data_IF_374062891097
#
_entry.id   IF_374062891097
#
_cell.length_a   1.000
_cell.length_b   1.000
_cell.length_c   1.000
_cell.angle_alpha   90.00
_cell.angle_beta   90.00
_cell.angle_gamma   90.00
#
_symmetry.space_group_name_H-M   'P 1'
#
loop_
_entity.id
_entity.type
_entity.pdbx_description
1 polymer ?
#
# COMPACT_ATOMS: atom_id res chain seq x y z
N UNK A 1 -52.12 -15.64 -34.80
CA UNK A 1 -51.31 -15.49 -34.75
C UNK A 1 -50.51 -14.28 -33.33
N UNK A 2 -51.95 -14.29 -32.76
CA UNK A 2 -51.27 -13.33 -31.52
C UNK A 2 -50.84 -13.93 -30.49
N UNK A 3 -50.71 -15.23 -30.29
CA UNK A 3 -50.10 -15.23 -28.77
C UNK A 3 -48.41 -15.94 -28.92
N UNK A 4 -47.77 -15.21 -30.44
CA UNK A 4 -46.68 -15.34 -30.16
C UNK A 4 -45.78 -13.85 -29.46
N UNK A 5 -46.09 -12.82 -30.18
CA UNK A 5 -46.00 -11.90 -29.93
C UNK A 5 -46.38 -11.26 -28.16
N UNK A 6 -47.28 -11.94 -27.65
CA UNK A 6 -47.66 -11.60 -25.69
C UNK A 6 -46.27 -12.29 -25.34
N UNK A 7 -46.56 -13.72 -25.69
CA UNK A 7 -45.31 -14.23 -24.93
C UNK A 7 -43.44 -13.67 -25.24
N UNK A 8 -43.15 -13.08 -26.15
CA UNK A 8 -42.17 -12.03 -26.65
C UNK A 8 -42.22 -10.97 -25.55
N UNK A 9 -42.98 -10.26 -25.29
CA UNK A 9 -43.27 -9.21 -24.48
C UNK A 9 -42.87 -9.27 -23.31
N UNK A 10 -43.75 -10.90 -22.71
CA UNK A 10 -43.65 -11.01 -21.36
C UNK A 10 -42.04 -11.41 -21.15
N UNK A 11 -41.52 -11.89 -21.95
CA UNK A 11 -40.05 -12.39 -22.26
C UNK A 11 -39.34 -11.28 -21.94
N UNK A 12 -39.34 -10.31 -23.08
CA UNK A 12 -38.63 -8.95 -22.55
C UNK A 12 -38.71 -8.41 -21.26
N UNK A 13 -39.93 -8.34 -20.89
CA UNK A 13 -40.27 -7.45 -19.44
C UNK A 13 -39.92 -8.17 -18.27
N UNK A 14 -39.35 -9.67 -18.40
CA UNK A 14 -38.72 -10.35 -17.57
C UNK A 14 -37.19 -10.33 -17.68
N UNK A 15 -36.45 -10.53 -18.57
CA UNK A 15 -35.40 -9.93 -18.71
C UNK A 15 -35.08 -8.50 -17.99
N UNK A 16 -35.95 -7.64 -18.90
CA UNK A 16 -35.41 -6.22 -18.16
C UNK A 16 -35.79 -6.43 -16.62
N UNK A 17 -36.48 -6.99 -15.81
CA UNK A 17 -36.88 -6.99 -14.36
C UNK A 17 -35.79 -7.55 -13.89
N UNK A 18 -34.92 -8.61 -14.18
CA UNK A 18 -33.85 -9.34 -14.01
C UNK A 18 -32.46 -8.24 -14.07
N UNK A 19 -32.58 -7.48 -15.19
CA UNK A 19 -31.44 -6.79 -15.35
C UNK A 19 -31.63 -5.01 -14.09
N UNK A 20 -32.75 -5.12 -14.12
CA UNK A 20 -32.90 -3.78 -13.15
C UNK A 20 -32.73 -4.50 -11.69
N UNK A 21 -32.88 -5.86 -11.42
CA UNK A 21 -32.87 -6.23 -10.52
C UNK A 21 -30.90 -6.47 -9.62
N UNK A 22 -30.22 -6.34 -10.68
CA UNK A 22 -28.98 -6.46 -10.44
C UNK A 22 -27.88 -5.35 -9.99
N UNK A 23 -28.72 -4.50 -9.43
CA UNK A 23 -28.09 -3.21 -8.98
C UNK A 23 -27.83 -2.91 -7.90
N UNK A 24 -27.17 -3.45 -7.11
CA UNK A 24 -26.91 -3.85 -5.78
C UNK A 24 -25.50 -4.21 -5.60
N UNK A 25 -24.37 -3.64 -6.00
CA UNK A 25 -22.96 -4.15 -5.93
C UNK A 25 -22.99 -3.02 -4.84
N UNK A 26 -22.70 -3.72 -2.93
CA UNK A 26 -22.39 -2.93 -1.69
C UNK A 26 -21.62 -2.09 -2.10
N UNK A 27 -21.34 -0.67 -2.15
CA UNK A 27 -19.89 0.15 -2.26
C UNK A 27 -19.64 -0.01 -0.73
N UNK A 28 -18.06 -1.18 -0.72
CA UNK A 28 -17.44 -0.92 0.41
C UNK A 28 -17.03 0.29 0.59
N UNK A 29 -17.97 1.39 1.39
CA UNK A 29 -17.16 2.85 1.76
C UNK A 29 -15.95 2.43 2.52
N UNK A 30 -14.77 3.09 1.99
CA UNK A 30 -13.36 3.04 2.50
C UNK A 30 -13.72 3.48 3.80
N UNK A 31 -13.36 2.66 5.11
CA UNK A 31 -13.66 3.81 6.20
C UNK A 31 -12.80 5.02 6.36
N UNK A 32 -13.35 6.32 6.60
CA UNK A 32 -12.52 7.03 6.82
C UNK A 32 -11.60 7.41 8.28
N UNK A 33 -10.16 7.19 7.21
CA UNK A 33 -8.85 7.07 8.59
C UNK A 33 -8.76 8.37 8.94
N UNK A 34 -9.04 8.23 10.05
CA UNK A 34 -8.87 9.49 11.00
C UNK A 34 -7.07 9.29 11.74
N UNK A 35 -6.20 10.20 11.06
CA UNK A 35 -4.54 10.26 11.19
C UNK A 35 -4.67 11.14 12.62
N UNK A 36 -5.22 11.55 13.24
CA UNK A 36 -5.26 12.24 14.39
C UNK A 36 -5.73 11.35 15.83
N UNK A 37 -6.57 9.90 15.69
CA UNK A 37 -6.47 8.79 16.03
C UNK A 37 -5.85 7.24 16.35
N UNK A 38 -4.54 8.02 15.77
CA UNK A 38 -3.55 6.86 15.37
C UNK A 38 -3.78 5.98 17.20
N UNK A 39 -4.61 5.13 17.03
CA UNK A 39 -4.69 3.37 17.93
C UNK A 39 -3.35 3.35 17.64
N UNK A 40 -2.61 3.45 19.17
CA UNK A 40 -1.05 2.48 19.59
C UNK A 40 -1.29 1.38 19.39
N UNK A 41 -2.19 0.40 19.48
CA UNK A 41 -2.59 -1.07 19.84
C UNK A 41 -2.66 -1.53 18.41
N UNK A 42 -1.99 -1.08 17.57
CA UNK A 42 -1.91 -1.93 16.15
C UNK A 42 -0.93 -3.28 16.93
N UNK A 43 -1.49 -4.62 16.43
CA UNK A 43 -1.03 -5.85 17.36
C UNK A 43 0.33 -5.82 16.47
N UNK A 44 1.64 -5.82 17.04
CA UNK A 44 3.03 -6.24 16.70
C UNK A 44 3.82 -4.66 16.80
N UNK A 45 3.12 -3.43 16.75
CA UNK A 45 4.21 -2.41 17.11
C UNK A 45 4.50 -2.34 18.74
N UNK A 46 5.02 -3.29 19.56
CA UNK A 46 5.85 -3.18 21.08
C UNK A 46 6.69 -3.37 20.55
N UNK A 47 7.30 -1.97 20.21
CA UNK A 47 8.95 -1.67 20.25
C UNK A 47 9.26 -2.00 21.78
N UNK A 48 10.23 -2.59 21.84
CA UNK A 48 10.73 -3.46 23.41
C UNK A 48 12.16 -2.89 23.41
N UNK A 49 12.61 -1.51 23.30
CA UNK A 49 13.87 -1.57 23.21
C UNK A 49 15.17 -2.13 23.96
N UNK A 50 15.80 -2.99 23.31
CA UNK A 50 16.86 -3.41 23.46
C UNK A 50 17.98 -3.79 22.50
N UNK A 51 17.29 -3.37 21.25
CA UNK A 51 18.59 -3.40 19.91
C UNK A 51 19.83 -2.96 20.38
N UNK A 52 21.10 -3.38 20.84
CA UNK A 52 22.12 -2.70 21.30
C UNK A 52 22.62 -2.33 19.92
N UNK A 53 23.20 -1.12 20.12
CA UNK A 53 23.53 -0.57 18.34
C UNK A 53 24.79 -1.62 18.22
N UNK A 54 24.84 -1.43 16.98
CA UNK A 54 25.28 -2.81 16.33
C UNK A 54 25.22 -4.48 16.18
N UNK A 55 24.05 -4.92 16.19
CA UNK A 55 23.87 -6.05 16.17
C UNK A 55 23.02 -6.75 15.34
N UNK A 56 22.80 -5.89 14.02
CA UNK A 56 22.00 -5.67 13.06
C UNK A 56 23.41 -6.69 12.26
N UNK A 57 22.90 -7.95 11.63
CA UNK A 57 23.65 -8.71 11.11
C UNK A 57 23.51 -8.45 9.41
N UNK A 58 23.05 -7.09 9.01
CA UNK A 58 22.63 -6.91 7.75
C UNK A 58 22.26 -5.23 7.74
N UNK A 59 23.02 -4.11 6.75
CA UNK A 59 22.72 -3.13 7.17
C UNK A 59 21.20 -2.66 6.71
N UNK A 60 20.92 -1.78 7.31
CA UNK A 60 19.42 -0.98 7.57
C UNK A 60 19.34 -0.76 6.15
N UNK A 61 18.13 -1.24 5.44
CA UNK A 61 17.84 -0.87 4.11
C UNK A 61 16.46 -0.23 3.96
N UNK A 62 17.24 0.88 3.64
CA UNK A 62 16.10 2.45 3.49
C UNK A 62 15.27 1.70 1.77
N UNK A 63 14.47 2.23 1.40
CA UNK A 63 13.85 2.36 0.67
C UNK A 63 12.47 3.66 0.23
N UNK A 64 12.47 4.25 -1.26
CA UNK A 64 11.24 5.34 -1.47
C UNK A 64 10.39 4.62 -2.58
N UNK A 65 9.63 4.82 -2.63
CA UNK A 65 8.75 4.82 -3.84
C UNK A 65 8.67 5.93 -4.19
N UNK A 66 8.17 5.50 -5.69
CA UNK A 66 8.57 6.84 -7.01
C UNK A 66 7.51 7.61 -6.94
N UNK A 67 7.56 8.57 -5.90
CA UNK A 67 6.85 9.98 -5.83
C UNK A 67 7.56 11.47 -6.53
N UNK A 68 8.62 11.10 -5.93
CA UNK A 68 9.99 12.28 -6.66
C UNK A 68 10.78 11.18 -8.03
N UNK A 69 11.23 12.15 -9.08
CA UNK A 69 11.72 11.95 -10.07
C UNK A 69 13.24 11.33 -9.65
N UNK A 70 13.79 10.17 -10.40
CA UNK A 70 14.67 9.53 -9.90
C UNK A 70 15.90 10.33 -9.67
N UNK A 71 16.02 11.36 -10.96
CA UNK A 71 16.97 12.21 -11.02
C UNK A 71 16.99 13.47 -9.90
N UNK A 72 16.11 13.76 -9.09
CA UNK A 72 15.83 14.70 -8.21
C UNK A 72 16.16 13.52 -6.77
N UNK A 73 15.04 12.67 -6.36
CA UNK A 73 14.88 12.21 -5.43
C UNK A 73 15.86 11.39 -4.76
N UNK A 74 16.73 10.43 -6.05
CA UNK A 74 18.04 9.18 -5.61
C UNK A 74 19.13 10.53 -4.76
N UNK A 75 19.84 11.74 -5.12
CA UNK A 75 20.17 12.15 -3.88
C UNK A 75 19.70 12.72 -2.68
N UNK A 76 18.44 13.23 -2.58
CA UNK A 76 17.90 13.19 -1.64
C UNK A 76 17.66 12.39 -0.51
N UNK A 77 17.50 10.74 -1.17
CA UNK A 77 17.38 9.53 -0.21
C UNK A 77 19.26 9.04 -0.15
N UNK A 78 19.82 9.42 -0.86
CA UNK A 78 21.62 8.56 -0.30
C UNK A 78 21.97 9.66 1.06
N UNK A 79 21.88 11.44 0.34
CA UNK A 79 22.15 12.11 1.41
C UNK A 79 21.54 12.13 2.86
N UNK A 80 20.16 10.95 2.97
CA UNK A 80 19.37 11.03 3.94
C UNK A 80 20.38 9.47 4.33
N UNK A 81 19.99 8.73 3.44
CA UNK A 81 21.40 7.39 4.48
C UNK A 81 22.13 7.57 4.55
N UNK A 82 23.05 8.33 4.00
CA UNK A 82 24.49 8.38 5.11
C UNK A 82 24.36 9.59 5.94
N UNK A 83 23.17 10.11 6.31
CA UNK A 83 22.61 11.35 7.67
C UNK A 83 22.52 9.96 8.96
N UNK A 84 21.65 9.00 8.35
CA UNK A 84 21.24 8.13 9.33
C UNK A 84 22.52 7.16 9.68
N UNK A 85 23.52 7.10 8.51
CA UNK A 85 24.45 5.57 8.93
C UNK A 85 25.28 6.43 9.70
N UNK A 86 26.01 7.93 9.86
CA UNK A 86 26.49 8.89 10.81
C UNK A 86 25.95 8.69 12.16
N UNK A 87 24.70 8.98 12.72
CA UNK A 87 23.74 9.57 13.43
C UNK A 87 23.62 7.94 14.16
N UNK A 88 23.85 6.80 13.80
CA UNK A 88 23.10 5.42 14.13
C UNK A 88 24.66 4.40 14.10
N UNK A 89 25.41 5.15 13.45
CA UNK A 89 26.92 4.59 12.99
C UNK A 89 26.53 2.75 13.15
N UNK A 90 25.98 2.93 12.01
CA UNK A 90 25.17 1.73 11.74
C UNK A 90 24.99 1.91 9.64
N UNK A 91 25.60 0.76 9.33
CA UNK A 91 25.55 1.29 7.61
C UNK A 91 23.96 1.12 7.37
N UNK A 92 23.74 2.28 6.27
CA UNK A 92 22.40 1.96 5.54
C UNK A 92 22.75 2.06 4.26
N UNK A 93 21.53 1.27 3.09
CA UNK A 93 21.49 0.93 1.94
C UNK A 93 20.61 1.82 1.68
N UNK A 94 20.47 2.52 0.55
CA UNK A 94 19.39 3.12 -0.32
C UNK A 94 18.77 2.24 -1.36
N UNK A 95 17.40 1.29 -1.43
CA UNK A 95 17.69 -0.11 -2.32
C UNK A 95 16.16 1.22 -3.01
N UNK A 96 16.28 1.08 -4.32
CA UNK A 96 15.45 1.85 -5.48
C UNK A 96 14.05 0.83 -6.21
N UNK A 97 13.24 0.80 -6.31
CA UNK A 97 12.42 0.65 -7.22
C UNK A 97 11.58 1.22 -8.19
N UNK A 98 11.19 0.66 -9.45
CA UNK A 98 10.27 1.67 -10.43
C UNK A 98 9.11 1.73 -9.79
N UNK A 99 8.33 0.92 -8.94
CA UNK A 99 6.66 1.16 -8.60
C UNK A 99 6.57 0.68 -7.35
N UNK A 100 5.89 1.42 -6.73
CA UNK A 100 5.22 1.10 -5.55
C UNK A 100 4.32 -0.25 -4.85
N UNK A 101 4.27 -1.22 -5.72
CA UNK A 101 4.06 -2.55 -5.77
C UNK A 101 5.27 -3.21 -5.73
N UNK A 102 6.39 -3.05 -6.30
CA UNK A 102 7.68 -3.44 -6.05
C UNK A 102 8.28 -3.32 -4.58
N UNK A 103 7.99 -1.78 -3.93
CA UNK A 103 8.50 -1.46 -3.18
C UNK A 103 8.01 -2.00 -1.71
N UNK A 104 6.37 -2.06 -2.20
CA UNK A 104 5.46 -2.89 -1.30
C UNK A 104 6.00 -4.72 -1.00
N UNK A 105 6.17 -5.02 -1.74
CA UNK A 105 6.63 -6.17 -2.09
C UNK A 105 7.85 -6.60 -1.52
N UNK A 106 9.07 -5.73 -1.61
CA UNK A 106 9.93 -5.53 -0.53
C UNK A 106 9.67 -5.42 1.02
N UNK A 107 8.88 -4.65 1.19
CA UNK A 107 8.54 -4.22 2.67
C UNK A 107 7.65 -5.77 2.89
N UNK A 108 7.16 -5.98 2.34
CA UNK A 108 6.45 -7.76 3.01
C UNK A 108 7.29 -8.35 2.93
N UNK A 109 8.13 -9.01 2.48
CA UNK A 109 9.44 -9.86 2.61
C UNK A 109 10.26 -9.77 3.10
N UNK A 110 10.47 -8.42 3.91
CA UNK A 110 11.14 -8.36 4.94
C UNK A 110 12.57 -7.78 3.94
N UNK A 111 12.72 -7.37 2.89
CA UNK A 111 13.67 -7.23 1.91
C UNK A 111 14.22 -5.82 1.76
N UNK A 112 13.75 -4.70 2.69
CA UNK A 112 13.91 -3.59 3.30
C UNK A 112 13.16 -3.62 4.62
N UNK A 113 13.66 -2.64 5.33
CA UNK A 113 13.81 -2.44 6.70
C UNK A 113 12.84 -0.99 6.77
N UNK A 114 12.59 -0.37 6.04
CA UNK A 114 12.08 0.97 6.09
C UNK A 114 11.85 1.52 4.93
N UNK A 115 10.74 2.08 4.57
CA UNK A 115 10.27 2.81 3.47
C UNK A 115 9.60 4.03 3.74
N UNK A 116 9.81 5.24 2.60
CA UNK A 116 9.12 6.17 2.27
C UNK A 116 7.63 5.72 1.13
N UNK A 117 6.54 5.57 1.58
CA UNK A 117 5.42 5.48 0.42
C UNK A 117 4.52 6.36 0.99
N UNK A 118 3.38 6.45 -0.27
CA UNK A 118 2.55 7.19 -0.42
C UNK A 118 1.34 6.51 0.33
N UNK A 119 0.63 7.25 1.23
CA UNK A 119 -0.51 6.76 2.29
C UNK A 119 -1.50 5.80 1.97
N UNK A 120 -2.01 6.11 0.37
CA UNK A 120 -2.68 5.22 0.04
C UNK A 120 -1.85 4.07 -0.32
N UNK A 121 -0.94 3.64 -0.76
CA UNK A 121 -0.15 2.50 -1.19
C UNK A 121 0.30 1.76 0.12
N UNK A 122 -0.18 2.42 1.30
CA UNK A 122 0.41 1.83 2.43
C UNK A 122 -0.53 1.24 3.05
N UNK A 123 -2.03 1.68 2.94
CA UNK A 123 -3.06 1.28 3.31
C UNK A 123 -3.71 0.37 2.48
N UNK A 124 -3.54 0.18 1.07
CA UNK A 124 -4.09 -0.79 0.12
C UNK A 124 -3.36 -1.99 -0.22
N UNK A 125 -1.89 -1.65 -0.05
CA UNK A 125 -1.26 -2.47 -0.54
C UNK A 125 -0.64 -2.32 -2.67
#
# INVERSE_FOLDING_TARGET
MSTGRSKLILFLAFILLILLLSGCAKTNREGIIKLNDLRSDYPGASYNGSAQPGDLQRPLRLAAAPVISPEEGYPAYTDLAGYLEERLGYPVEFVTRPTYAEVNLLMNSGDIDVAFVCTYAYVKG
#
